data_IF_825831536253
#
_entry.id   IF_825831536253
#
_cell.length_a   1.000
_cell.length_b   1.000
_cell.length_c   1.000
_cell.angle_alpha   90.00
_cell.angle_beta   90.00
_cell.angle_gamma   90.00
#
_symmetry.space_group_name_H-M   'P 1'
#
loop_
_entity.id
_entity.type
_entity.pdbx_description
1 polymer ?
#
# COMPACT_ATOMS: atom_id res chain seq x y z
N UNK A 1 7.18 -4.50 25.50
CA UNK A 1 6.33 -5.40 24.50
C UNK A 1 7.01 -6.65 23.96
N UNK A 2 6.49 -7.85 23.71
CA UNK A 2 7.21 -8.67 23.51
C UNK A 2 5.91 -9.02 22.00
N UNK A 3 6.76 -7.97 21.08
CA UNK A 3 6.11 -7.81 19.54
C UNK A 3 6.67 -9.93 19.12
N UNK A 4 5.93 -10.96 18.46
CA UNK A 4 6.50 -11.18 16.92
C UNK A 4 5.99 -10.74 15.88
N UNK A 5 7.96 -10.53 15.14
CA UNK A 5 7.82 -10.27 13.80
C UNK A 5 7.89 -11.57 12.54
N UNK A 6 7.08 -11.94 11.92
CA UNK A 6 7.20 -12.65 10.87
C UNK A 6 7.56 -11.73 9.44
N UNK A 7 8.14 -12.22 8.78
CA UNK A 7 8.90 -11.51 7.92
C UNK A 7 9.01 -12.41 6.85
N UNK A 8 7.95 -12.16 5.91
CA UNK A 8 7.51 -12.94 4.37
C UNK A 8 8.37 -12.51 3.07
N UNK A 9 9.71 -13.45 2.99
CA UNK A 9 10.62 -12.99 2.01
C UNK A 9 11.37 -14.19 1.56
N UNK A 10 11.06 -14.21 -0.01
CA UNK A 10 11.84 -15.38 -0.76
C UNK A 10 13.13 -15.24 -1.38
N UNK A 11 13.19 -13.92 -1.28
CA UNK A 11 14.89 -13.88 -1.77
C UNK A 11 15.76 -14.22 -0.71
N UNK A 12 16.80 -15.16 -0.75
CA UNK A 12 17.54 -15.50 0.59
C UNK A 12 18.70 -13.95 0.82
N UNK A 13 18.42 -13.23 -0.34
CA UNK A 13 19.64 -11.88 -0.48
C UNK A 13 19.43 -10.94 0.31
N UNK A 14 17.88 -10.99 0.34
CA UNK A 14 17.39 -9.67 0.97
C UNK A 14 16.95 -9.86 2.66
N UNK A 15 16.49 -11.58 2.67
CA UNK A 15 16.85 -11.72 4.16
C UNK A 15 18.16 -11.58 4.82
N UNK A 16 18.97 -11.63 4.32
CA UNK A 16 20.55 -11.90 4.95
C UNK A 16 20.49 -10.01 5.25
N UNK A 17 20.17 -9.18 4.34
CA UNK A 17 20.13 -7.39 4.10
C UNK A 17 19.44 -7.04 5.04
N UNK A 18 18.17 -7.57 5.26
CA UNK A 18 17.23 -7.44 6.38
C UNK A 18 17.75 -7.85 7.95
N UNK A 19 18.30 -8.79 8.07
CA UNK A 19 19.04 -8.84 9.09
C UNK A 19 20.57 -8.03 9.63
N UNK A 20 21.06 -7.61 8.57
CA UNK A 20 22.11 -7.15 8.90
C UNK A 20 21.89 -5.40 8.95
N UNK A 21 21.24 -4.76 8.21
CA UNK A 21 21.00 -3.69 8.31
C UNK A 21 19.77 -2.98 9.25
N UNK A 22 18.54 -3.79 9.38
CA UNK A 22 17.22 -3.56 10.50
C UNK A 22 17.70 -3.94 11.63
N UNK A 23 17.43 -3.29 13.25
CA UNK A 23 17.59 -3.68 13.98
C UNK A 23 16.80 -3.69 15.11
N UNK A 24 16.09 -4.82 15.38
CA UNK A 24 14.99 -5.83 15.97
C UNK A 24 15.55 -5.17 17.42
N UNK A 25 14.27 -4.27 18.09
CA UNK A 25 14.18 -4.30 19.73
C UNK A 25 13.87 -5.32 20.13
N UNK A 26 13.50 -6.97 19.55
CA UNK A 26 13.00 -8.04 19.86
C UNK A 26 13.82 -9.47 19.22
N UNK A 27 13.93 -10.75 20.38
CA UNK A 27 14.51 -11.79 19.78
C UNK A 27 13.14 -12.21 19.14
N UNK A 28 12.01 -12.23 19.13
CA UNK A 28 10.81 -13.13 18.69
C UNK A 28 10.81 -12.64 17.11
N UNK A 29 11.65 -12.31 16.28
CA UNK A 29 11.93 -12.30 14.82
C UNK A 29 11.86 -13.57 14.19
N UNK A 30 11.28 -14.16 12.84
CA UNK A 30 11.35 -15.23 11.98
C UNK A 30 11.32 -14.64 10.96
N UNK A 31 11.95 -14.80 10.06
CA UNK A 31 12.11 -14.67 8.41
C UNK A 31 11.68 -15.85 7.84
N UNK A 32 10.93 -16.23 6.90
CA UNK A 32 10.14 -17.06 6.34
C UNK A 32 9.86 -16.81 4.44
N UNK A 33 9.74 -18.30 4.01
CA UNK A 33 9.43 -17.82 2.52
C UNK A 33 7.86 -18.02 2.57
N UNK A 34 7.25 -17.57 1.05
CA UNK A 34 6.08 -17.77 1.21
C UNK A 34 5.41 -19.15 1.24
N UNK A 35 4.32 -19.29 1.50
CA UNK A 35 3.45 -20.53 1.36
C UNK A 35 2.69 -20.40 0.42
N UNK A 36 3.04 -21.48 -0.27
CA UNK A 36 2.13 -21.12 -1.95
C UNK A 36 1.20 -22.34 -2.34
N UNK A 37 1.50 -23.57 -1.68
CA UNK A 37 0.57 -24.62 -2.10
C UNK A 37 -0.87 -24.55 -1.97
N UNK A 38 -1.32 -24.17 -0.61
CA UNK A 38 -2.66 -24.14 -0.36
C UNK A 38 -3.48 -23.03 -1.08
N UNK A 39 -2.78 -21.99 -1.70
CA UNK A 39 -3.15 -20.82 -2.81
C UNK A 39 -2.93 -21.21 -4.09
N UNK A 40 -2.24 -22.17 -4.62
CA UNK A 40 -2.09 -22.21 -6.04
C UNK A 40 -3.09 -22.12 -6.73
N UNK A 41 -4.38 -22.75 -6.76
CA UNK A 41 -5.78 -22.29 -6.97
C UNK A 41 -6.32 -21.11 -7.18
N UNK A 42 -5.75 -20.09 -6.11
CA UNK A 42 -6.26 -18.61 -6.35
C UNK A 42 -5.03 -17.94 -7.10
N UNK A 43 -4.00 -17.95 -6.71
CA UNK A 43 -2.48 -17.31 -7.65
C UNK A 43 -2.74 -17.24 -9.09
N UNK A 44 -2.95 -18.52 -9.50
CA UNK A 44 -2.99 -18.99 -10.98
C UNK A 44 -3.50 -18.04 -11.72
N UNK A 45 -4.59 -17.37 -11.33
CA UNK A 45 -5.73 -16.41 -11.98
C UNK A 45 -5.16 -15.23 -11.98
N UNK A 46 -4.00 -14.85 -11.06
CA UNK A 46 -3.57 -13.25 -11.00
C UNK A 46 -2.63 -12.87 -12.06
N UNK A 47 -1.97 -12.24 -12.07
CA UNK A 47 -0.65 -12.09 -13.51
C UNK A 47 0.35 -12.57 -12.71
N UNK A 48 1.20 -12.74 -13.57
CA UNK A 48 2.45 -13.88 -13.04
C UNK A 48 3.61 -12.78 -12.65
N UNK A 49 3.11 -11.19 -12.69
CA UNK A 49 4.09 -10.28 -11.99
C UNK A 49 3.77 -10.33 -10.76
N UNK A 50 2.39 -10.50 -10.57
CA UNK A 50 2.03 -10.35 -9.02
C UNK A 50 1.83 -11.82 -7.80
N UNK A 51 1.97 -12.91 -8.53
CA UNK A 51 2.25 -14.21 -7.88
C UNK A 51 3.55 -14.07 -6.52
N UNK A 52 3.96 -13.18 -6.78
CA UNK A 52 4.83 -13.57 -5.38
C UNK A 52 4.41 -12.23 -4.17
N UNK A 53 4.01 -10.99 -4.70
CA UNK A 53 3.50 -10.45 -3.50
C UNK A 53 2.06 -11.10 -3.09
N UNK A 54 1.47 -11.74 -3.64
CA UNK A 54 -0.07 -11.86 -3.51
C UNK A 54 0.24 -13.38 -2.66
N UNK A 55 1.39 -14.03 -2.99
CA UNK A 55 1.75 -15.60 -1.82
C UNK A 55 2.32 -14.89 -0.64
N UNK A 56 2.52 -13.54 -0.92
CA UNK A 56 3.26 -13.30 0.48
C UNK A 56 2.08 -12.53 1.41
N UNK A 57 1.23 -11.91 0.66
CA UNK A 57 0.09 -11.48 2.13
C UNK A 57 -0.99 -12.72 1.94
N UNK A 58 -1.03 -13.65 1.32
CA UNK A 58 -2.00 -14.95 1.51
C UNK A 58 -1.17 -15.89 2.47
N UNK A 59 0.07 -15.50 2.86
CA UNK A 59 1.05 -16.64 3.47
C UNK A 59 0.38 -15.76 5.09
N UNK A 60 0.35 -14.46 5.20
CA UNK A 60 0.38 -14.01 6.65
C UNK A 60 -1.10 -14.16 6.73
N UNK A 61 -2.32 -14.44 5.96
CA UNK A 61 -3.37 -14.93 6.30
C UNK A 61 -3.67 -16.27 6.80
N UNK A 62 -2.91 -17.48 5.88
CA UNK A 62 -2.86 -18.55 6.27
C UNK A 62 -2.25 -18.80 7.78
N UNK A 63 -1.12 -18.23 7.77
CA UNK A 63 -0.68 -18.14 9.59
C UNK A 63 -0.95 -17.77 10.28
N UNK A 64 -2.01 -16.57 10.32
CA UNK A 64 -3.01 -16.01 11.42
C UNK A 64 -3.79 -17.44 11.68
N UNK A 65 -4.41 -17.81 10.44
CA UNK A 65 -5.61 -19.06 10.82
C UNK A 65 -5.03 -19.72 11.45
N UNK A 66 -4.05 -20.80 11.14
CA UNK A 66 -3.37 -21.79 11.44
C UNK A 66 -3.06 -21.46 12.96
N UNK A 67 -2.39 -20.45 13.42
CA UNK A 67 -2.17 -20.06 14.37
C UNK A 67 -3.25 -19.76 15.65
N UNK A 68 -4.65 -19.90 14.98
CA UNK A 68 -5.71 -18.89 15.95
C UNK A 68 -5.45 -17.50 16.25
N UNK A 69 -4.93 -16.84 15.62
CA UNK A 69 -4.35 -15.35 15.71
C UNK A 69 -5.40 -14.24 15.24
N UNK A 70 -6.22 -13.39 16.33
CA UNK A 70 -7.23 -13.17 15.67
C UNK A 70 -7.31 -11.70 14.92
N UNK A 71 -5.79 -10.84 15.53
CA UNK A 71 -5.89 -9.71 14.57
C UNK A 71 -4.23 -9.54 14.57
N UNK A 72 -4.17 -8.95 13.29
CA UNK A 72 -2.58 -9.24 12.69
C UNK A 72 -2.35 -7.90 12.01
N UNK A 73 -1.20 -7.71 11.69
CA UNK A 73 -0.86 -6.69 10.93
C UNK A 73 -0.59 -7.02 9.35
N UNK A 74 -1.01 -7.18 8.03
CA UNK A 74 -0.18 -7.46 7.42
C UNK A 74 0.24 -6.18 6.13
N UNK A 75 1.76 -6.09 5.85
CA UNK A 75 2.43 -4.83 5.68
C UNK A 75 3.23 -5.02 4.56
N UNK A 76 2.83 -4.60 3.68
CA UNK A 76 3.85 -4.28 2.45
C UNK A 76 5.18 -3.79 2.63
N UNK A 77 5.74 -4.53 3.16
CA UNK A 77 6.89 -3.88 3.51
C UNK A 77 8.11 -3.60 2.67
N UNK A 78 8.32 -3.92 1.08
CA UNK A 78 9.30 -3.78 -0.13
C UNK A 78 8.97 -1.90 -0.95
N UNK A 79 7.75 -1.76 -0.55
CA UNK A 79 7.66 -0.69 -0.94
C UNK A 79 6.74 0.62 -0.29
N UNK A 80 6.53 0.34 1.34
CA UNK A 80 5.37 1.35 1.64
C UNK A 80 6.53 1.82 3.04
N UNK A 81 6.37 3.06 3.41
CA UNK A 81 6.97 3.67 4.56
C UNK A 81 6.00 4.65 5.28
N UNK A 82 5.89 4.44 6.86
CA UNK A 82 4.79 5.28 7.57
C UNK A 82 6.26 6.44 8.27
N UNK A 83 6.53 7.76 7.43
CA UNK A 83 7.62 8.39 7.82
C UNK A 83 6.74 9.28 9.56
N UNK A 84 6.63 9.09 10.32
CA UNK A 84 6.84 8.96 11.63
C UNK A 84 7.54 8.28 12.44
N UNK A 85 7.95 9.08 13.56
CA UNK A 85 8.56 8.59 14.85
C UNK A 85 7.49 7.10 15.15
N UNK A 86 8.79 5.99 15.60
CA UNK A 86 8.27 4.49 15.91
C UNK A 86 7.56 5.05 17.06
N UNK A 87 7.14 5.83 18.03
CA UNK A 87 6.07 5.81 19.11
C UNK A 87 4.52 6.32 18.38
N UNK A 88 5.14 7.39 17.49
CA UNK A 88 3.46 8.22 16.98
C UNK A 88 3.46 6.94 16.16
N UNK A 89 3.96 6.64 14.95
CA UNK A 89 3.23 5.58 14.47
C UNK A 89 2.66 4.89 15.11
N UNK A 90 3.00 4.06 16.34
CA UNK A 90 2.84 3.08 17.05
C UNK A 90 1.37 3.71 17.60
N UNK A 91 1.37 4.62 18.16
CA UNK A 91 -0.07 5.48 18.80
C UNK A 91 -1.03 5.19 17.83
N UNK A 92 -0.70 5.87 16.62
CA UNK A 92 -1.62 6.00 15.14
C UNK A 92 -1.72 4.56 14.79
N UNK A 93 -1.18 3.82 14.55
CA UNK A 93 -1.63 2.34 14.45
C UNK A 93 -2.49 1.68 15.89
N UNK A 94 -2.21 1.81 16.82
CA UNK A 94 -3.18 1.88 18.17
C UNK A 94 -4.94 2.08 17.71
N UNK A 95 -5.10 3.78 17.46
CA UNK A 95 -6.19 3.78 16.90
C UNK A 95 -6.81 3.86 15.88
N UNK A 96 -5.95 2.75 14.92
CA UNK A 96 -6.87 1.78 14.18
C UNK A 96 -7.29 0.76 14.34
N UNK A 97 -6.48 0.26 16.03
CA UNK A 97 -7.18 -1.19 15.82
C UNK A 97 -8.13 -1.13 16.76
N UNK A 98 -8.40 0.34 17.54
CA UNK A 98 -9.28 0.27 18.18
C UNK A 98 -11.20 0.92 17.49
N UNK A 99 -10.39 1.39 16.55
CA UNK A 99 -11.94 1.91 15.57
C UNK A 99 -11.99 0.51 14.73
N UNK A 100 -11.15 0.01 14.56
CA UNK A 100 -11.78 -1.78 13.33
C UNK A 100 -12.14 -2.23 14.66
N UNK A 101 -11.81 -2.85 15.69
CA UNK A 101 -12.59 -3.61 17.00
C UNK A 101 -13.82 -2.91 17.25
N UNK A 102 -13.99 -1.90 17.28
CA UNK A 102 -15.44 -1.35 17.93
C UNK A 102 -16.65 -1.35 16.54
N UNK A 103 -15.77 -1.39 15.09
CA UNK A 103 -16.57 -1.23 13.76
C UNK A 103 -16.68 -2.57 13.54
N UNK A 104 -16.02 -3.30 14.02
CA UNK A 104 -16.18 -4.69 13.38
C UNK A 104 -15.74 -4.84 11.99
N UNK A 105 -14.50 -3.92 11.41
CA UNK A 105 -13.48 -4.44 10.84
C UNK A 105 -12.75 -5.46 10.50
N UNK A 106 -13.04 -6.09 8.97
CA UNK A 106 -12.72 -7.23 8.62
C UNK A 106 -11.49 -7.00 7.90
N UNK A 107 -11.35 -5.93 7.41
CA UNK A 107 -9.76 -4.83 7.16
C UNK A 107 -9.92 -3.60 7.50
N UNK A 108 -8.49 -3.19 7.34
CA UNK A 108 -8.31 -1.62 7.75
C UNK A 108 -7.05 -1.47 6.87
N UNK A 109 -7.40 -0.39 6.06
CA UNK A 109 -5.96 -0.34 5.00
C UNK A 109 -5.61 1.19 5.08
N UNK A 110 -3.83 1.82 5.40
CA UNK A 110 -3.61 2.73 4.82
C UNK A 110 -2.64 2.38 3.62
N UNK A 111 -3.17 3.34 2.42
CA UNK A 111 -2.34 3.18 1.23
C UNK A 111 -3.16 4.34 0.15
N UNK A 112 -2.14 5.12 -0.47
CA UNK A 112 -2.28 6.09 -1.51
C UNK A 112 -3.37 5.74 -2.30
N UNK A 113 -2.92 4.24 -3.28
CA UNK A 113 -3.94 3.92 -4.10
C UNK A 113 -5.68 4.45 -3.58
N UNK A 114 -5.82 4.31 -2.05
CA UNK A 114 -7.32 4.06 -2.22
C UNK A 114 -7.64 5.56 -2.07
N UNK A 115 -7.12 6.48 -1.76
CA UNK A 115 -6.84 8.15 -1.81
C UNK A 115 -6.91 8.35 -3.28
N UNK A 116 -5.94 8.02 -3.88
CA UNK A 116 -5.83 8.42 -5.31
C UNK A 116 -7.30 8.54 -6.26
N UNK A 117 -7.50 6.98 -6.00
CA UNK A 117 -9.22 6.08 -6.66
C UNK A 117 -10.06 6.71 -5.96
N UNK A 118 -10.48 7.57 -4.92
CA UNK A 118 -11.40 8.04 -4.61
C UNK A 118 -12.01 7.36 -3.65
N UNK A 119 -11.45 6.22 -3.23
CA UNK A 119 -12.03 5.47 -1.75
C UNK A 119 -12.62 4.46 -3.00
N UNK A 120 -12.62 3.99 -4.25
CA UNK A 120 -12.98 2.75 -4.82
C UNK A 120 -12.15 1.48 -4.55
N UNK A 121 -10.97 1.65 -4.45
CA UNK A 121 -10.08 0.62 -4.17
C UNK A 121 -9.29 0.35 -3.19
N UNK A 122 -9.35 -0.62 -2.60
CA UNK A 122 -8.69 -1.30 -1.47
C UNK A 122 -7.49 -2.15 -1.41
N UNK A 123 -6.10 -1.78 -1.13
CA UNK A 123 -4.93 -2.19 -1.09
C UNK A 123 -4.42 -2.79 -0.12
N UNK A 124 -3.64 -3.98 0.32
CA UNK A 124 -2.49 -4.50 1.18
C UNK A 124 -1.81 -3.30 2.04
N UNK A 125 -1.23 -2.18 1.85
CA UNK A 125 -0.44 -1.57 1.89
C UNK A 125 0.38 -1.74 3.59
N UNK A 126 -0.52 -0.82 4.40
CA UNK A 126 -0.55 -1.10 6.22
C UNK A 126 -1.90 -1.35 6.26
N UNK A 127 -2.09 -2.45 6.48
CA UNK A 127 -3.27 -3.02 6.79
C UNK A 127 -3.46 -3.77 7.58
N UNK A 128 -4.42 -3.34 8.87
CA UNK A 128 -4.76 -4.20 10.02
C UNK A 128 -6.20 -5.34 9.53
N UNK A 129 -5.91 -6.44 9.66
CA UNK A 129 -6.57 -7.87 9.23
C UNK A 129 -7.19 -8.12 10.88
N UNK A 130 -8.57 -8.46 10.79
CA UNK A 130 -8.99 -9.44 11.63
C UNK A 130 -10.03 -10.67 11.06
N UNK A 131 -9.56 -11.60 11.92
CA UNK A 131 -10.41 -13.31 11.78
C UNK A 131 -11.71 -13.26 11.79
N UNK A 132 -12.29 -12.60 11.40
CA UNK A 132 -14.01 -12.63 11.38
C UNK A 132 -14.75 -12.29 10.76
N UNK A 133 -14.18 -13.18 9.26
CA UNK A 133 -14.11 -13.62 8.08
C UNK A 133 -13.38 -14.68 7.84
N UNK A 134 -13.87 -15.84 7.07
CA UNK A 134 -12.99 -16.85 6.26
C UNK A 134 -12.54 -16.07 4.80
N UNK A 135 -11.81 -15.77 4.63
CA UNK A 135 -10.66 -14.98 3.49
C UNK A 135 -10.58 -16.14 2.36
N UNK A 136 -10.37 -17.45 3.15
CA UNK A 136 -10.11 -18.13 1.99
C UNK A 136 -11.17 -19.13 1.25
N UNK A 137 -12.41 -18.78 2.34
CA UNK A 137 -14.18 -19.40 1.33
C UNK A 137 -13.79 -18.55 0.48
N UNK A 138 -13.99 -17.09 0.58
CA UNK A 138 -14.17 -16.43 0.46
C UNK A 138 -13.66 -15.95 -1.12
N UNK A 139 -11.98 -16.33 -1.35
CA UNK A 139 -11.33 -16.31 -2.77
C UNK A 139 -11.68 -17.66 -3.18
N UNK A 140 -11.68 -18.53 -2.68
CA UNK A 140 -12.72 -20.02 -3.11
C UNK A 140 -13.70 -20.12 -3.91
N UNK A 141 -14.33 -19.65 -3.37
CA UNK A 141 -16.05 -18.96 -3.98
C UNK A 141 -15.84 -18.42 -5.83
N UNK A 142 -15.30 -17.52 -5.34
CA UNK A 142 -14.94 -16.28 -6.19
C UNK A 142 -14.20 -17.14 -7.78
N UNK A 143 -13.57 -17.90 -7.59
CA UNK A 143 -12.70 -18.56 -8.74
C UNK A 143 -13.76 -19.48 -8.83
N UNK A 144 -14.37 -19.98 -7.84
CA UNK A 144 -15.49 -21.80 -8.49
C UNK A 144 -16.60 -20.87 -9.40
N UNK A 145 -17.44 -19.86 -9.25
CA UNK A 145 -17.93 -18.79 -9.57
C UNK A 145 -18.02 -18.64 -11.55
N UNK A 146 -16.61 -18.83 -11.82
CA UNK A 146 -15.47 -17.97 -12.72
C UNK A 146 -16.15 -16.92 -13.42
N UNK A 147 -16.10 -15.85 -11.97
CA UNK A 147 -16.19 -14.46 -11.87
C UNK A 147 -14.35 -13.94 -12.32
N UNK A 148 -13.51 -14.63 -12.28
CA UNK A 148 -12.25 -14.40 -12.90
C UNK A 148 -12.64 -13.67 -14.61
N UNK A 149 -13.47 -13.67 -15.29
CA UNK A 149 -13.02 -13.13 -16.27
C UNK A 149 -13.72 -11.97 -16.49
N UNK A 150 -14.66 -10.36 -15.44
CA UNK A 150 -15.46 -9.93 -15.37
C UNK A 150 -15.07 -8.70 -13.85
N UNK A 151 -13.91 -8.77 -13.94
CA UNK A 151 -13.08 -7.58 -13.16
C UNK A 151 -13.99 -6.28 -14.44
N UNK A 152 -14.16 -5.01 -14.02
CA UNK A 152 -14.75 -4.00 -14.96
C UNK A 152 -13.30 -3.46 -14.95
N UNK A 153 -12.21 -4.03 -14.92
CA UNK A 153 -10.82 -3.04 -15.45
C UNK A 153 -10.05 -3.83 -16.12
N UNK A 154 -9.94 -3.40 -17.66
CA UNK A 154 -8.61 -4.35 -18.61
C UNK A 154 -7.51 -4.79 -17.81
N UNK A 155 -7.03 -4.17 -16.66
CA UNK A 155 -5.89 -3.96 -16.07
C UNK A 155 -5.30 -5.14 -15.31
N UNK A 156 -4.00 -5.52 -14.43
CA UNK A 156 -3.24 -6.55 -14.52
C UNK A 156 -4.16 -6.80 -13.21
N UNK A 157 -4.00 -8.56 -13.30
CA UNK A 157 -5.31 -8.85 -12.27
C UNK A 157 -4.19 -9.41 -10.76
N UNK A 158 -4.67 -8.24 -9.94
CA UNK A 158 -3.53 -8.33 -8.99
C UNK A 158 -4.60 -9.11 -7.33
N UNK A 159 -4.12 -9.32 -6.45
CA UNK A 159 -4.85 -9.73 -5.49
C UNK A 159 -5.21 -8.16 -4.98
N UNK A 160 -4.68 -7.42 -4.40
CA UNK A 160 -6.10 -5.97 -4.15
C UNK A 160 -6.93 -5.81 -5.10
N UNK A 161 -6.87 -6.45 -6.51
CA UNK A 161 -8.53 -5.80 -7.57
C UNK A 161 -9.41 -7.15 -6.89
N UNK A 162 -8.94 -8.45 -6.59
CA UNK A 162 -9.85 -9.76 -6.33
C UNK A 162 -10.10 -9.13 -4.76
N UNK A 163 -9.82 -8.68 -4.27
CA UNK A 163 -10.30 -8.65 -2.52
C UNK A 163 -10.69 -6.99 -2.54
N UNK A 164 -11.13 -5.82 -3.37
CA UNK A 164 -11.88 -5.00 -4.09
C UNK A 164 -13.04 -5.62 -4.41
N UNK A 165 -12.94 -6.30 -5.60
CA UNK A 165 -14.05 -7.42 -6.04
C UNK A 165 -15.07 -7.81 -4.49
N UNK A 166 -14.41 -8.26 -3.81
CA UNK A 166 -15.11 -9.34 -2.87
C UNK A 166 -15.83 -8.61 -1.94
N UNK A 167 -15.28 -7.89 -1.18
CA UNK A 167 -15.36 -5.89 -0.71
C UNK A 167 -17.25 -5.90 -0.99
N UNK A 168 -17.02 -5.19 -2.22
CA UNK A 168 -18.27 -4.73 -3.27
C UNK A 168 -19.40 -6.12 -3.23
N UNK A 169 -18.65 -7.11 -3.72
CA UNK A 169 -19.40 -7.94 -4.22
C UNK A 169 -20.78 -9.00 -2.87
N UNK A 170 -19.89 -9.04 -1.51
CA UNK A 170 -20.10 -9.61 -0.70
C UNK A 170 -20.22 -8.95 0.52
N UNK A 171 -20.47 -7.39 0.60
CA UNK A 171 -20.54 -5.96 1.52
C UNK A 171 -19.49 -6.61 2.55
N UNK A 172 -18.41 -6.69 2.60
CA UNK A 172 -17.34 -7.09 3.49
C UNK A 172 -17.02 -5.65 4.22
N UNK A 173 -16.98 -5.66 5.42
CA UNK A 173 -16.46 -4.32 5.85
C UNK A 173 -15.07 -3.98 5.81
N UNK A 174 -14.62 -3.92 4.87
CA UNK A 174 -13.22 -3.05 4.42
C UNK A 174 -13.06 -2.12 4.16
N UNK A 175 -12.38 -1.67 5.18
CA UNK A 175 -12.06 0.43 5.08
C UNK A 175 -11.09 0.61 5.24
N UNK A 176 -10.55 1.97 4.56
CA UNK A 176 -9.24 2.25 4.21
C UNK A 176 -9.15 3.45 5.16
N UNK A 177 -8.14 3.85 5.94
CA UNK A 177 -7.74 5.19 6.69
C UNK A 177 -6.54 5.58 6.30
N UNK A 178 -6.53 6.92 6.90
CA UNK A 178 -5.51 8.25 6.87
C UNK A 178 -5.06 8.51 7.98
N UNK A 179 -4.22 9.20 8.19
CA UNK A 179 -3.42 10.31 9.40
C UNK A 179 -3.52 11.81 8.75
N UNK A 180 -3.95 12.56 9.68
CA UNK A 180 -3.63 13.54 9.16
C UNK A 180 -2.10 14.17 9.46
N UNK A 181 -2.13 14.86 8.84
CA UNK A 181 -0.24 15.41 8.65
C UNK A 181 0.51 13.77 9.14
N UNK A 182 0.37 13.08 7.74
CA UNK A 182 1.39 12.22 7.93
C UNK A 182 2.03 11.96 6.76
N UNK A 183 3.14 12.08 6.14
CA UNK A 183 3.99 11.64 5.66
C UNK A 183 3.90 10.07 5.01
N UNK A 184 3.46 9.70 3.73
CA UNK A 184 3.79 8.10 3.63
C UNK A 184 4.40 8.06 1.91
N UNK A 185 5.70 7.29 1.85
CA UNK A 185 6.26 6.85 0.71
C UNK A 185 5.77 5.53 -0.03
N UNK A 186 5.75 6.04 -1.02
CA UNK A 186 5.91 4.78 -1.53
C UNK A 186 6.72 4.31 -2.90
N UNK A 187 7.39 3.35 -2.46
CA UNK A 187 8.66 3.34 -3.40
C UNK A 187 8.34 2.53 -4.39
N UNK A 188 9.48 2.87 -5.62
CA UNK A 188 9.04 1.57 -6.78
C UNK A 188 10.54 1.05 -7.26
N UNK A 189 10.48 -0.11 -7.84
CA UNK A 189 11.71 -0.91 -7.87
C UNK A 189 12.82 -0.48 -8.12
N UNK A 190 12.64 0.90 -8.86
CA UNK A 190 14.20 1.42 -9.00
C UNK A 190 13.99 3.12 -8.07
N UNK A 191 13.21 3.74 -7.48
CA UNK A 191 12.91 4.79 -6.87
C UNK A 191 13.03 6.05 -7.64
N UNK A 192 11.93 5.78 -8.79
CA UNK A 192 12.16 6.72 -10.31
C UNK A 192 10.93 7.81 -9.81
N UNK A 193 10.95 8.18 -8.60
CA UNK A 193 9.49 9.24 -8.39
C UNK A 193 9.40 10.33 -9.52
N UNK A 194 10.43 10.70 -10.35
CA UNK A 194 10.59 12.03 -11.21
C UNK A 194 9.62 11.21 -12.26
N UNK A 195 9.72 9.91 -12.93
CA UNK A 195 9.09 9.78 -13.77
C UNK A 195 7.60 8.94 -14.13
N UNK A 196 8.04 8.20 -12.92
CA UNK A 196 6.57 7.65 -12.31
C UNK A 196 6.43 8.33 -10.89
N UNK A 197 5.38 10.01 -11.08
CA UNK A 197 5.17 10.31 -9.75
C UNK A 197 3.90 9.91 -9.20
N UNK A 198 2.78 9.31 -10.03
CA UNK A 198 1.43 8.84 -9.90
C UNK A 198 1.79 7.61 -8.95
N UNK A 199 2.84 6.67 -9.23
CA UNK A 199 2.60 5.02 -9.04
C UNK A 199 4.21 4.96 -7.88
N UNK A 200 4.68 5.58 -7.53
CA UNK A 200 5.93 5.89 -6.22
C UNK A 200 6.09 7.54 -6.35
N UNK A 201 5.65 7.85 -4.88
CA UNK A 201 6.21 8.88 -5.17
C UNK A 201 5.67 9.46 -3.07
N UNK A 202 6.40 10.40 -2.88
CA UNK A 202 5.65 11.21 -1.32
C UNK A 202 3.91 11.29 -1.46
N UNK A 203 3.80 11.32 -0.19
CA UNK A 203 2.12 11.31 -0.20
C UNK A 203 2.17 11.79 1.02
N UNK A 204 1.78 12.86 1.30
CA UNK A 204 1.28 14.31 2.34
C UNK A 204 0.07 14.19 2.64
N UNK A 205 -0.32 13.53 3.71
CA UNK A 205 -2.10 13.72 4.01
C UNK A 205 -2.03 14.88 5.22
N UNK A 206 -3.08 15.71 4.68
CA UNK A 206 -3.00 17.18 5.39
C UNK A 206 -4.64 17.71 4.79
N UNK A 207 -5.30 18.24 6.13
CA UNK A 207 -6.84 18.82 6.07
C UNK A 207 -7.37 18.33 5.21
N UNK A 208 -7.64 16.85 5.23
CA UNK A 208 -8.46 16.09 4.32
C UNK A 208 -8.06 16.16 2.41
N UNK A 209 -6.74 16.28 2.44
CA UNK A 209 -6.43 16.19 1.13
C UNK A 209 -4.86 15.40 1.13
N UNK A 210 -4.94 14.53 0.06
CA UNK A 210 -3.73 13.98 -0.40
C UNK A 210 -2.64 15.07 -1.27
N UNK A 211 -1.62 15.38 -0.91
CA UNK A 211 -0.82 16.00 -1.46
C UNK A 211 0.46 15.21 -2.41
N UNK A 212 1.11 15.54 -3.21
CA UNK A 212 2.26 15.02 -4.02
C UNK A 212 2.98 15.92 -4.51
N UNK A 213 4.22 16.10 -3.36
CA UNK A 213 4.94 17.51 -3.79
C UNK A 213 5.70 17.53 -5.18
N UNK A 214 6.01 16.22 -5.48
CA UNK A 214 6.50 16.12 -7.07
C UNK A 214 5.65 16.25 -8.21
N UNK A 215 4.41 15.71 -7.98
CA UNK A 215 3.24 16.17 -8.90
C UNK A 215 2.95 18.22 -8.79
N UNK A 216 3.32 18.73 -8.06
CA UNK A 216 2.98 19.48 -7.75
C UNK A 216 4.21 20.94 -8.13
N UNK A 217 5.26 19.82 -8.33
CA UNK A 217 6.30 20.75 -9.36
C UNK A 217 6.02 21.00 -10.56
N UNK A 218 5.16 19.75 -11.45
CA UNK A 218 4.98 19.96 -12.35
C UNK A 218 3.34 21.00 -12.62
N UNK A 219 2.95 21.08 -11.85
CA UNK A 219 1.43 21.89 -12.06
C UNK A 219 0.26 21.08 -12.49
N UNK A 220 0.27 19.49 -12.10
CA UNK A 220 -0.33 18.55 -12.18
C UNK A 220 -1.87 19.02 -11.54
N UNK A 221 -2.81 18.71 -11.73
CA UNK A 221 -3.88 18.60 -10.71
C UNK A 221 -4.22 17.58 -9.96
N UNK A 222 -3.35 16.46 -10.11
CA UNK A 222 -3.26 15.29 -9.35
C UNK A 222 -2.48 15.59 -8.37
N UNK A 223 -1.81 16.72 -7.78
CA UNK A 223 -0.97 17.20 -7.34
C UNK A 223 -1.45 17.71 -5.79
N UNK A 224 -2.61 17.83 -5.94
CA UNK A 224 -3.82 17.57 -4.96
C UNK A 224 -5.20 16.83 -4.67
N UNK A 225 -5.31 15.70 -4.02
CA UNK A 225 -6.78 14.73 -4.40
C UNK A 225 -7.22 15.14 -2.60
N UNK A 226 -8.36 16.00 -2.86
CA UNK A 226 -9.37 15.22 -1.74
C UNK A 226 -9.84 14.18 -1.26
N UNK A 227 -9.60 13.68 0.14
CA UNK A 227 -10.42 12.54 0.73
C UNK A 227 -11.30 12.26 0.12
N UNK A 228 -11.86 11.08 0.24
CA UNK A 228 -12.97 11.00 0.16
C UNK A 228 -13.73 10.52 1.02
N UNK A 229 -14.66 10.74 1.29
CA UNK A 229 -15.59 10.74 2.58
C UNK A 229 -15.68 9.36 3.16
N UNK A 230 -15.38 8.50 2.36
CA UNK A 230 -15.49 6.90 3.13
C UNK A 230 -14.03 6.57 3.45
N UNK A 231 -13.15 7.45 3.62
CA UNK A 231 -11.79 6.99 3.98
C UNK A 231 -11.56 7.68 4.78
N UNK A 232 -11.53 6.72 6.50
CA UNK A 232 -11.82 7.20 7.44
C UNK A 232 -10.58 7.56 8.63
N UNK A 233 -10.25 9.23 8.62
CA UNK A 233 -9.32 9.92 9.41
C UNK A 233 -9.26 9.53 10.93
N UNK A 234 -8.34 8.54 11.40
CA UNK A 234 -7.91 7.78 12.82
C UNK A 234 -7.16 9.07 13.09
N UNK A 235 -6.49 9.72 12.84
CA UNK A 235 -6.14 10.53 13.94
C UNK A 235 -5.19 12.19 13.40
N UNK A 236 -4.85 12.75 14.13
CA UNK A 236 -3.84 13.87 14.05
C UNK A 236 -2.65 13.65 14.36
N UNK A 237 -1.36 13.76 13.38
CA UNK A 237 -0.42 13.97 13.90
C UNK A 237 0.17 15.25 14.36
N UNK A 238 0.58 15.41 15.27
CA UNK A 238 0.98 17.13 15.52
C UNK A 238 2.19 17.33 15.04
N UNK A 239 2.52 18.44 14.64
CA UNK A 239 3.21 18.98 13.22
C UNK A 239 4.67 18.22 12.70
N UNK A 240 5.14 17.78 11.83
CA UNK A 240 6.45 18.74 11.02
C UNK A 240 7.73 17.43 11.58
N UNK A 241 7.56 16.89 12.32
CA UNK A 241 9.03 16.27 12.44
C UNK A 241 9.35 15.11 11.17
N UNK A 242 8.45 15.14 10.48
CA UNK A 242 8.74 13.84 9.09
C UNK A 242 8.99 14.23 7.83
N UNK A 243 8.52 15.61 6.99
CA UNK A 243 8.99 16.03 5.78
C UNK A 243 10.10 15.95 5.61
N UNK A 244 10.60 17.05 5.83
CA UNK A 244 12.24 17.09 5.50
C UNK A 244 13.24 16.12 5.90
N UNK A 245 13.03 15.89 7.18
CA UNK A 245 13.98 14.65 7.62
C UNK A 245 13.59 13.27 6.90
N UNK A 246 12.17 13.24 6.14
CA UNK A 246 12.22 12.03 5.12
C UNK A 246 12.20 12.21 3.87
N UNK A 247 12.41 13.46 3.75
CA UNK A 247 12.97 13.74 2.37
C UNK A 247 14.35 13.87 2.19
N UNK A 248 15.29 14.14 3.22
CA UNK A 248 16.63 14.49 3.39
C UNK A 248 17.05 12.32 3.61
N UNK A 249 16.55 11.76 4.01
CA UNK A 249 16.56 10.76 4.46
C UNK A 249 16.74 10.09 2.59
N UNK A 250 15.59 10.45 2.42
CA UNK A 250 14.94 9.71 0.77
C UNK A 250 16.22 10.04 -0.28
N UNK A 251 16.86 11.50 -0.15
CA UNK A 251 17.63 11.77 -0.82
C UNK A 251 19.36 11.05 -0.70
N UNK A 252 19.20 10.79 0.58
CA UNK A 252 20.34 9.98 0.84
C UNK A 252 20.17 8.77 0.44
N UNK A 253 19.56 7.91 0.89
CA UNK A 253 18.85 6.49 -0.61
C UNK A 253 19.44 6.27 -1.71
N UNK A 254 18.88 7.87 -2.26
CA UNK A 254 18.91 8.12 -4.12
C UNK A 254 19.68 9.04 -4.32
N UNK A 255 20.90 9.01 -4.09
CA UNK A 255 21.99 9.87 -4.68
C UNK A 255 21.54 10.43 -6.24
N UNK A 256 20.95 9.26 -7.09
CA UNK A 256 20.75 9.44 -8.58
C UNK A 256 19.08 10.47 -8.84
N UNK A 257 18.40 10.37 -7.66
CA UNK A 257 17.31 10.77 -7.85
C UNK A 257 17.57 12.60 -7.18
N UNK A 258 18.94 12.87 -6.20
CA UNK A 258 19.22 14.23 -5.81
C UNK A 258 19.68 14.50 -7.48
N UNK A 259 20.29 13.88 -8.21
CA UNK A 259 20.94 14.59 -9.27
C UNK A 259 20.05 14.74 -10.69
N UNK A 260 19.13 14.41 -10.38
CA UNK A 260 17.62 14.21 -11.29
C UNK A 260 16.92 15.75 -10.94
N UNK A 261 16.41 15.62 -9.49
CA UNK A 261 15.64 16.77 -9.05
C UNK A 261 16.26 17.84 -9.03
N UNK A 262 18.07 18.23 -8.86
CA UNK A 262 18.66 19.18 -9.55
C UNK A 262 19.13 19.66 -10.85
N UNK A 263 19.08 18.84 -11.60
CA UNK A 263 18.36 18.71 -13.22
C UNK A 263 17.21 19.35 -13.10
N UNK A 264 15.97 18.90 -12.82
CA UNK A 264 14.45 19.70 -13.11
C UNK A 264 14.56 21.21 -12.84
N UNK A 265 15.15 21.28 -11.50
CA UNK A 265 15.47 22.76 -11.34
C UNK A 265 16.16 23.59 -12.50
N UNK A 266 16.19 22.84 -13.49
CA UNK A 266 17.31 23.65 -14.50
C UNK A 266 16.99 23.73 -15.88
N UNK A 267 15.73 22.65 -16.08
CA UNK A 267 15.54 22.60 -17.60
C UNK A 267 13.96 22.22 -17.76
N UNK A 268 13.40 22.88 -18.37
CA UNK A 268 12.16 22.88 -19.03
C UNK A 268 12.09 21.51 -19.72
N UNK A 269 11.37 20.86 -18.80
CA UNK A 269 10.85 19.20 -19.12
C UNK A 269 9.93 19.57 -20.03
N UNK A 270 9.97 18.18 -21.42
CA UNK A 270 9.07 18.00 -22.41
C UNK A 270 7.86 17.94 -22.12
N UNK A 271 6.80 18.53 -21.42
CA UNK A 271 5.81 18.72 -20.86
C UNK A 271 4.68 17.08 -21.74
N UNK A 272 4.83 17.12 -22.95
CA UNK A 272 4.61 16.14 -23.48
C UNK A 272 4.23 14.63 -22.94
N UNK A 273 5.23 14.22 -22.97
CA UNK A 273 5.14 12.76 -21.83
C UNK A 273 3.95 12.86 -21.09
N UNK A 274 4.20 13.75 -19.81
CA UNK A 274 3.07 13.96 -18.89
C UNK A 274 1.70 14.33 -19.52
N UNK A 275 1.49 14.93 -20.22
CA UNK A 275 0.01 15.18 -21.17
C UNK A 275 -0.50 13.56 -21.07
N UNK A 276 0.45 12.64 -21.69
CA UNK A 276 0.13 11.20 -22.17
C UNK A 276 -0.59 10.69 -21.11
N UNK A 277 0.82 10.38 -19.72
CA UNK A 277 0.12 10.05 -18.76
C UNK A 277 -0.93 10.55 -18.27
N UNK A 278 -1.01 11.89 -18.39
CA UNK A 278 -2.31 12.42 -17.69
C UNK A 278 -3.73 12.32 -18.52
N UNK A 279 -3.56 12.23 -19.92
CA UNK A 279 -4.65 11.77 -20.79
C UNK A 279 -4.97 10.19 -20.27
N UNK A 280 -3.85 9.34 -20.35
CA UNK A 280 -3.64 8.03 -20.13
C UNK A 280 -4.72 8.09 -18.83
N UNK A 281 -4.63 8.69 -17.95
CA UNK A 281 -4.87 8.13 -16.47
C UNK A 281 -6.35 8.97 -15.88
N UNK A 282 -6.44 9.95 -17.10
CA UNK A 282 -8.05 10.66 -16.78
C UNK A 282 -8.74 9.85 -17.84
N UNK A 283 -8.42 9.16 -19.08
CA UNK A 283 -8.90 8.29 -19.37
C UNK A 283 -9.27 7.01 -19.17
N UNK A 284 -8.41 6.72 -18.42
CA UNK A 284 -8.27 5.56 -17.07
C UNK A 284 -9.40 5.27 -16.11
N UNK A 285 -9.75 6.97 -15.80
CA UNK A 285 -10.41 6.68 -14.54
C UNK A 285 -11.93 7.12 -15.33
N UNK A 286 -11.83 7.91 -16.79
CA UNK A 286 -13.23 7.94 -17.29
C UNK A 286 -13.82 6.40 -18.02
N UNK A 287 -12.89 5.48 -17.91
CA UNK A 287 -13.25 4.48 -18.29
C UNK A 287 -13.23 3.32 -17.57
N UNK A 288 -12.76 3.50 -16.15
CA UNK A 288 -12.64 2.73 -15.14
C UNK A 288 -11.29 1.63 -15.00
N UNK A 289 -10.64 1.59 -15.96
CA UNK A 289 -8.87 1.32 -16.19
C UNK A 289 -8.19 1.94 -15.17
N UNK A 290 -7.50 1.08 -14.29
CA UNK A 290 -6.28 1.94 -14.09
C UNK A 290 -5.11 1.42 -13.97
N UNK A 291 -4.26 2.50 -14.55
CA UNK A 291 -2.78 2.20 -14.42
C UNK A 291 -2.06 2.08 -13.17
N UNK A 292 -1.65 1.07 -13.21
CA UNK A 292 -0.76 0.25 -11.77
C UNK A 292 0.64 0.58 -12.63
#
# INVERSE_FOLDING_TARGET
MNARFIIICDKQLLSLRIYRHIIFHTTDVCIMKSITKPFKKIVKHLDSYWIPAANAHLSTLYHSKMHNIKHFWNIDADDTMICASPKRAAQMLQNVIDYAQNHHLSAFSLDMHSTRLKGKFWSFGVSFMSHNIDWFALLKAHIQEGKNQKLPFGSTLNLDFVVTYLKDSYNIKCESFYANNLVFLHFLKNNDFVRMPIIGSIYYYQNATLHTPILSIYNSPLAQIPIAENIIKIDDLDEFESLDECLMEYLLIDKSSEFRLRKLHGFHTDLTIFKEIEEEYQQALSQGNIIT
#
